data_IF_562832316607
#
_entry.id   IF_562832316607
#
_cell.length_a   1.000
_cell.length_b   1.000
_cell.length_c   1.000
_cell.angle_alpha   90.00
_cell.angle_beta   90.00
_cell.angle_gamma   90.00
#
_symmetry.space_group_name_H-M   'P 1'
#
loop_
_entity.id
_entity.type
_entity.pdbx_description
1 polymer ?
#
# COMPACT_ATOMS: atom_id res chain seq x y z
N UNK A 1 5.22 14.76 7.03
CA UNK A 1 6.20 15.58 6.92
C UNK A 1 6.01 17.22 6.03
N UNK A 2 5.16 17.24 4.66
CA UNK A 2 5.39 18.53 4.03
C UNK A 2 4.70 20.06 5.25
N UNK A 3 3.72 19.53 5.90
CA UNK A 3 3.12 20.54 6.80
C UNK A 3 3.92 20.91 8.34
N UNK A 4 4.86 20.03 8.99
CA UNK A 4 5.89 20.10 10.06
C UNK A 4 7.42 20.58 8.99
N UNK A 5 7.82 20.39 8.23
CA UNK A 5 8.56 20.72 7.50
C UNK A 5 8.63 22.16 7.12
N UNK A 6 7.41 22.92 6.71
CA UNK A 6 7.69 24.38 6.69
C UNK A 6 7.09 24.88 8.07
N UNK A 7 7.12 24.99 9.19
CA UNK A 7 6.94 25.31 10.34
C UNK A 7 8.43 24.97 11.01
N UNK A 8 8.90 24.20 10.52
CA UNK A 8 10.39 23.96 11.28
C UNK A 8 11.35 24.72 10.44
N UNK A 9 10.95 25.20 9.36
CA UNK A 9 11.95 26.18 8.52
C UNK A 9 12.95 25.42 7.65
N UNK A 10 12.75 24.10 7.32
CA UNK A 10 12.96 22.79 6.95
C UNK A 10 12.78 22.50 5.96
N UNK A 11 13.58 22.43 4.38
CA UNK A 11 12.92 22.38 3.21
C UNK A 11 13.37 20.38 2.77
N UNK A 12 12.09 20.47 2.10
CA UNK A 12 12.21 18.86 2.07
C UNK A 12 13.60 18.01 1.15
N UNK A 13 14.34 18.95 0.00
CA UNK A 13 15.18 18.45 -0.46
C UNK A 13 16.65 18.27 0.40
N UNK A 14 16.58 19.34 1.47
CA UNK A 14 17.46 19.58 2.32
C UNK A 14 17.61 18.52 3.14
N UNK A 15 16.66 17.81 3.54
CA UNK A 15 16.18 16.91 4.41
C UNK A 15 17.04 15.15 3.82
N UNK A 16 16.45 15.54 2.83
CA UNK A 16 16.90 14.14 1.75
C UNK A 16 18.62 14.19 1.73
N UNK A 17 19.13 15.36 1.24
CA UNK A 17 20.64 15.44 0.73
C UNK A 17 21.30 15.19 2.03
N UNK A 18 20.61 15.95 3.72
CA UNK A 18 21.31 15.57 5.00
C UNK A 18 21.13 13.70 5.02
N UNK A 19 19.93 13.19 4.89
CA UNK A 19 20.18 12.00 5.07
C UNK A 19 20.76 11.06 4.29
N UNK A 20 21.33 10.93 2.71
CA UNK A 20 22.58 10.65 2.67
C UNK A 20 24.13 10.75 3.08
N UNK A 21 24.17 11.98 3.38
CA UNK A 21 25.59 12.47 4.19
C UNK A 21 25.86 12.31 5.17
N UNK A 22 25.14 11.80 6.27
CA UNK A 22 24.64 11.47 7.63
C UNK A 22 24.07 10.80 8.07
N UNK A 23 24.92 9.02 7.90
CA UNK A 23 24.61 8.46 8.83
C UNK A 23 23.22 7.91 9.83
N UNK A 24 23.98 8.91 11.20
CA UNK A 24 23.18 8.86 12.30
C UNK A 24 22.02 9.55 12.25
N UNK A 25 21.79 10.92 11.38
CA UNK A 25 20.36 11.10 10.99
C UNK A 25 19.72 10.39 10.68
N UNK A 26 20.32 9.07 9.32
CA UNK A 26 19.36 8.65 8.28
C UNK A 26 18.72 7.45 9.19
N UNK A 27 19.66 6.73 10.21
CA UNK A 27 19.13 5.85 11.31
C UNK A 27 17.95 6.50 12.46
N UNK A 28 17.98 7.42 12.60
CA UNK A 28 16.83 8.47 13.51
C UNK A 28 16.07 8.83 12.72
N UNK A 29 16.02 9.33 11.41
CA UNK A 29 15.16 9.01 10.39
C UNK A 29 14.28 7.83 10.06
N UNK A 30 14.49 7.04 10.01
CA UNK A 30 14.05 5.92 9.79
C UNK A 30 13.42 5.36 10.77
N UNK A 31 13.59 4.93 12.02
CA UNK A 31 13.69 4.85 13.07
C UNK A 31 12.11 5.97 13.75
N UNK A 32 11.95 6.77 13.12
CA UNK A 32 10.77 7.57 13.14
C UNK A 32 10.00 7.56 12.59
N UNK A 33 10.11 7.41 11.02
CA UNK A 33 9.12 6.67 9.98
C UNK A 33 8.09 5.47 10.42
N UNK A 34 9.28 4.02 10.75
CA UNK A 34 9.19 3.00 11.70
C UNK A 34 8.08 3.11 12.47
N UNK A 35 8.12 4.01 13.60
CA UNK A 35 7.23 4.47 14.67
C UNK A 35 5.80 5.00 14.84
N UNK A 36 6.00 6.04 13.27
CA UNK A 36 4.57 6.66 12.67
C UNK A 36 4.01 5.57 11.99
N UNK A 37 4.61 5.06 11.43
CA UNK A 37 3.82 3.64 10.54
C UNK A 37 3.41 3.05 11.77
N UNK A 38 3.52 2.17 12.49
CA UNK A 38 3.49 1.32 13.58
C UNK A 38 1.76 2.06 14.62
N UNK A 39 2.21 3.41 14.69
CA UNK A 39 1.01 4.31 15.13
C UNK A 39 0.13 4.38 14.36
N UNK A 40 0.42 4.33 13.17
CA UNK A 40 -0.89 4.29 11.49
C UNK A 40 -1.64 3.25 11.85
N UNK A 41 -0.94 1.96 11.63
CA UNK A 41 -1.07 0.69 11.91
C UNK A 41 -1.84 0.46 13.10
N UNK A 42 -1.73 0.45 14.37
CA UNK A 42 -2.22 0.36 15.58
C UNK A 42 -3.56 1.44 15.32
N UNK A 43 -4.08 2.59 14.65
CA UNK A 43 -5.49 3.46 14.35
C UNK A 43 -6.13 2.58 13.12
N UNK A 44 -5.44 2.14 12.62
CA UNK A 44 -6.10 0.75 11.40
C UNK A 44 -7.36 -0.12 11.94
N UNK A 45 -6.06 -0.44 13.06
CA UNK A 45 -6.61 -2.23 13.44
C UNK A 45 -7.74 -1.61 15.00
N UNK A 46 -7.37 -0.56 15.07
CA UNK A 46 -8.94 0.15 15.75
C UNK A 46 -9.72 0.36 15.45
N UNK A 47 -9.72 1.20 13.87
CA UNK A 47 -10.95 1.51 12.99
C UNK A 47 -11.68 0.42 12.32
N UNK A 48 -10.68 -0.87 11.78
CA UNK A 48 -11.26 -1.92 11.53
C UNK A 48 -11.93 -2.64 12.46
N UNK A 49 -11.21 -3.16 13.52
CA UNK A 49 -11.66 -3.83 14.42
C UNK A 49 -12.91 -3.48 15.38
N UNK A 50 -12.73 -2.30 15.70
CA UNK A 50 -13.76 -1.80 17.19
C UNK A 50 -14.70 -0.64 16.92
N UNK A 51 -14.08 -0.29 15.34
CA UNK A 51 -15.21 1.12 14.56
C UNK A 51 -14.81 2.21 15.45
N UNK A 52 -15.76 3.53 14.97
CA UNK A 52 -15.58 4.60 15.13
C UNK A 52 -16.83 4.99 15.82
N UNK A 53 -17.18 5.35 16.77
CA UNK A 53 -18.10 5.76 17.46
C UNK A 53 -18.91 7.10 16.33
N UNK A 54 -20.24 6.89 16.02
CA UNK A 54 -20.92 7.95 15.11
C UNK A 54 -22.14 7.97 15.76
N UNK A 55 -23.05 9.21 15.41
CA UNK A 55 -24.40 8.96 15.49
C UNK A 55 -24.89 8.07 14.46
N UNK A 56 -26.09 7.47 15.09
CA UNK A 56 -26.86 6.40 13.75
C UNK A 56 -27.84 7.28 12.90
N UNK A 57 -27.62 7.45 11.91
CA UNK A 57 -28.14 8.28 11.15
C UNK A 57 -29.21 7.37 9.68
N UNK A 58 -30.36 7.79 9.79
CA UNK A 58 -31.06 7.24 8.17
C UNK A 58 -31.44 8.04 7.53
N UNK A 59 -32.21 7.46 6.63
CA UNK A 59 -32.63 8.32 5.42
C UNK A 59 -33.71 9.69 5.84
N UNK A 60 -34.49 9.24 7.20
CA UNK A 60 -35.36 9.61 8.01
C UNK A 60 -34.69 10.81 9.00
N UNK A 61 -33.32 10.84 9.03
CA UNK A 61 -32.30 11.47 10.25
C UNK A 61 -32.05 10.81 10.97
N UNK A 62 -32.08 11.84 12.33
CA UNK A 62 -31.19 11.19 13.39
C UNK A 62 -32.27 9.92 14.21
N UNK A 63 -31.21 9.03 14.48
CA UNK A 63 -31.93 8.08 15.20
C UNK A 63 -32.31 8.02 17.09
N UNK A 64 -33.32 8.64 17.70
CA UNK A 64 -33.00 9.00 19.18
C UNK A 64 -33.71 7.58 19.50
N UNK A 65 -33.19 7.45 21.17
CA UNK A 65 -33.18 6.45 22.45
C UNK A 65 -34.81 6.95 22.35
N UNK A 66 -36.02 5.88 23.62
CA UNK A 66 -37.11 6.29 24.21
C UNK A 66 -37.28 7.27 25.08
N UNK A 67 -35.82 7.64 25.49
CA UNK A 67 -35.83 8.85 26.26
C UNK A 67 -35.50 10.48 25.60
N UNK A 68 -35.12 9.95 24.16
CA UNK A 68 -34.78 10.98 22.89
C UNK A 68 -33.78 11.04 22.95
N UNK A 69 -32.75 10.62 23.35
CA UNK A 69 -31.12 10.96 23.22
C UNK A 69 -30.73 9.95 22.10
N UNK A 70 -29.50 10.89 21.28
CA UNK A 70 -29.30 10.39 19.86
C UNK A 70 -28.51 8.82 20.26
N UNK A 71 -29.11 7.93 19.62
CA UNK A 71 -28.61 6.87 18.97
C UNK A 71 -27.08 6.58 18.59
N UNK A 72 -25.72 6.07 19.36
CA UNK A 72 -24.62 5.93 19.09
C UNK A 72 -24.37 4.36 18.18
N UNK A 73 -23.46 4.27 17.00
CA UNK A 73 -22.92 3.20 16.77
C UNK A 73 -21.92 3.18 16.06
N UNK A 74 -21.23 1.97 16.27
CA UNK A 74 -19.57 1.66 15.75
C UNK A 74 -19.60 1.74 14.39
N UNK A 75 -18.60 2.79 13.43
CA UNK A 75 -18.53 2.36 12.08
C UNK A 75 -17.09 1.99 11.85
N UNK A 76 -17.06 0.80 11.25
CA UNK A 76 -16.54 -0.19 10.73
C UNK A 76 -15.57 0.51 9.82
N UNK A 77 -14.15 -0.50 9.58
CA UNK A 77 -14.16 0.00 8.51
C UNK A 77 -13.65 -1.47 7.73
N UNK A 78 -14.24 -1.84 6.56
CA UNK A 78 -13.90 -2.92 5.85
C UNK A 78 -12.45 -2.58 4.86
N UNK A 79 -12.77 -1.73 4.09
CA UNK A 79 -11.25 -1.60 3.36
C UNK A 79 -10.24 -1.53 4.54
N UNK A 80 -9.70 -1.26 5.50
CA UNK A 80 -8.64 -1.39 6.17
C UNK A 80 -8.84 -2.29 7.06
N UNK A 81 -10.02 -3.58 7.58
CA UNK A 81 -10.11 -4.66 7.74
C UNK A 81 -9.21 -5.69 6.65
N UNK A 82 -9.41 -5.50 4.96
CA UNK A 82 -8.68 -6.07 3.91
C UNK A 82 -7.44 -5.75 4.00
N UNK A 83 -7.15 -4.31 3.83
CA UNK A 83 -6.06 -4.39 3.68
C UNK A 83 -5.40 -4.73 5.08
N UNK A 84 -5.55 -5.00 5.91
CA UNK A 84 -4.78 -5.49 6.86
C UNK A 84 -4.76 -6.91 6.95
N UNK A 85 -5.46 -7.97 6.89
CA UNK A 85 -5.46 -8.78 6.40
C UNK A 85 -4.72 -9.07 5.41
N UNK A 86 -4.56 -8.58 4.15
CA UNK A 86 -3.40 -8.64 2.87
C UNK A 86 -2.27 -8.29 3.50
N UNK A 87 -1.54 -7.04 4.46
CA UNK A 87 -0.35 -6.82 5.23
C UNK A 87 0.03 -8.27 5.56
N UNK A 88 -1.09 -8.72 6.53
CA UNK A 88 -0.28 -10.18 7.83
C UNK A 88 -0.73 -11.23 7.34
N UNK A 89 -1.48 -11.76 5.96
CA UNK A 89 -1.98 -12.98 5.25
C UNK A 89 -1.90 -12.44 4.27
N UNK A 90 -0.56 -12.34 3.36
CA UNK A 90 -0.52 -12.42 1.86
C UNK A 90 -0.97 -13.39 1.18
N UNK A 91 -0.15 -14.81 1.38
CA UNK A 91 -0.30 -16.21 1.11
C UNK A 91 -1.86 -16.48 0.39
N UNK A 92 -3.27 -15.78 1.89
CA UNK A 92 -4.46 -16.10 1.94
C UNK A 92 -5.86 -15.29 1.21
N UNK A 93 -4.83 -13.72 1.12
CA UNK A 93 -5.60 -12.75 1.33
C UNK A 93 -5.15 -11.36 -0.36
N UNK A 94 -4.05 -11.64 -0.65
CA UNK A 94 -3.43 -10.65 -1.64
C UNK A 94 -4.16 -11.17 -2.51
N UNK A 95 -4.17 -10.62 -3.97
CA UNK A 95 -5.14 -10.96 -5.33
C UNK A 95 -3.70 -11.40 -6.02
N UNK A 96 -4.70 -12.46 -7.03
CA UNK A 96 -3.70 -12.89 -7.55
C UNK A 96 -4.14 -12.87 -8.95
N UNK A 97 -3.07 -12.21 -9.59
CA UNK A 97 -3.83 -11.95 -10.83
C UNK A 97 -2.79 -13.12 -11.77
N UNK A 98 -3.53 -13.77 -12.88
CA UNK A 98 -3.05 -14.48 -13.61
C UNK A 98 -2.73 -13.61 -15.13
N UNK A 99 -1.80 -13.52 -15.28
CA UNK A 99 -1.10 -12.63 -16.82
C UNK A 99 -1.36 -14.04 -17.65
N UNK A 100 -1.96 -14.00 -18.98
CA UNK A 100 -2.01 -14.67 -19.98
C UNK A 100 -1.68 -13.69 -20.96
N UNK A 101 0.18 -14.28 -20.94
CA UNK A 101 0.70 -13.75 -22.18
C UNK A 101 0.64 -14.98 -23.79
N UNK A 102 -0.61 -14.70 -24.27
CA UNK A 102 -0.70 -14.80 -25.20
C UNK A 102 0.29 -14.76 -26.54
N UNK A 103 1.29 -16.00 -26.77
CA UNK A 103 2.47 -15.38 -27.12
C UNK A 103 2.31 -16.38 -28.80
N UNK A 104 1.35 -15.49 -29.14
CA UNK A 104 0.87 -16.08 -30.74
C UNK A 104 2.09 -15.22 -31.98
N UNK A 105 3.13 -16.29 -32.77
CA UNK A 105 3.12 -15.80 -33.89
C UNK A 105 5.24 -14.99 -33.70
N UNK A 106 5.09 -14.03 -32.35
CA UNK A 106 6.48 -13.59 -32.80
C UNK A 106 8.03 -14.41 -32.10
N UNK A 107 7.35 -15.53 -31.02
CA UNK A 107 8.27 -15.91 -30.61
C UNK A 107 8.82 -17.26 -31.48
N UNK A 108 7.81 -18.08 -31.98
CA UNK A 108 8.14 -19.15 -33.23
C UNK A 108 8.99 -18.38 -34.41
N UNK A 109 8.34 -17.14 -34.58
CA UNK A 109 9.29 -16.74 -36.01
C UNK A 109 10.83 -16.43 -35.34
N UNK A 110 11.23 -15.60 -34.47
CA UNK A 110 12.38 -15.49 -33.81
C UNK A 110 13.10 -16.94 -33.13
N UNK A 111 12.37 -17.83 -32.89
CA UNK A 111 13.03 -19.37 -32.69
C UNK A 111 13.58 -19.90 -33.99
N UNK A 112 12.71 -19.75 -34.88
CA UNK A 112 12.93 -20.26 -36.62
C UNK A 112 14.42 -19.31 -37.12
N UNK A 113 14.18 -17.74 -36.91
CA UNK A 113 15.32 -17.53 -37.14
C UNK A 113 16.57 -17.15 -37.02
N UNK A 114 16.90 -17.82 -35.61
CA UNK A 114 17.85 -18.21 -34.84
C UNK A 114 18.84 -19.42 -35.25
N UNK A 115 17.98 -20.19 -35.29
CA UNK A 115 18.15 -21.84 -35.77
C UNK A 115 18.69 -21.59 -37.37
N UNK A 116 18.05 -21.08 -38.18
CA UNK A 116 18.57 -21.00 -39.61
C UNK A 116 20.11 -20.28 -39.37
N UNK A 117 20.15 -19.25 -38.43
CA UNK A 117 21.60 -18.56 -38.30
C UNK A 117 22.54 -19.98 -37.87
N UNK A 118 22.29 -20.27 -36.95
CA UNK A 118 23.37 -21.17 -36.61
C UNK A 118 23.61 -22.61 -37.69
N UNK A 119 22.54 -22.80 -38.32
CA UNK A 119 22.70 -23.66 -39.25
C UNK A 119 23.85 -23.10 -40.50
N UNK A 120 23.67 -22.05 -41.12
CA UNK A 120 24.42 -21.34 -42.30
C UNK A 120 25.74 -20.90 -41.37
N UNK A 121 25.82 -20.58 -40.57
CA UNK A 121 27.80 -20.64 -39.68
C UNK A 121 28.08 -22.00 -39.29
N UNK A 122 27.48 -22.64 -39.49
CA UNK A 122 28.21 -24.61 -39.23
C UNK A 122 28.93 -24.91 -40.48
N UNK A 123 27.71 -24.34 -41.62
CA UNK A 123 28.27 -25.06 -42.84
C UNK A 123 29.57 -24.60 -43.86
N UNK A 124 30.05 -23.77 -42.77
CA UNK A 124 30.62 -22.55 -43.57
C UNK A 124 32.53 -23.51 -43.50
N UNK A 125 32.80 -24.56 -42.66
CA UNK A 125 34.17 -25.22 -42.26
C UNK A 125 34.30 -26.26 -43.49
#
# INVERSE_FOLDING_TARGET
MSRYTKAAGLSRPGLYARRERDAEFAQEWDEAISTAIDTLEEEAWRRARDGVPEYLVTGKGLVLDKEGNPIMQNRYSDSLLTTLLKAHRPERYRERSTVEMNVTGSLAERLDEARKRVQTQSGKE
#
